data_IF_124240827285
#
_entry.id   IF_124240827285
#
_cell.length_a   1.000
_cell.length_b   1.000
_cell.length_c   1.000
_cell.angle_alpha   90.00
_cell.angle_beta   90.00
_cell.angle_gamma   90.00
#
_symmetry.space_group_name_H-M   'P 1'
#
loop_
_entity.id
_entity.type
_entity.pdbx_description
1 polymer ?
#
# COMPACT_ATOMS: atom_id res chain seq x y z
N UNK A 1 -58.69 -46.21 -2.01
CA UNK A 1 -57.96 -46.11 -0.85
C UNK A 1 -56.72 -46.42 -1.93
N UNK A 2 -55.75 -45.12 -1.58
CA UNK A 2 -54.51 -44.94 -2.14
C UNK A 2 -54.36 -44.21 -3.67
N UNK A 3 -53.41 -43.26 -3.83
CA UNK A 3 -52.26 -42.97 -3.19
C UNK A 3 -52.06 -41.48 -3.43
N UNK A 4 -51.69 -40.92 -2.61
CA UNK A 4 -50.91 -39.55 -2.01
C UNK A 4 -49.12 -39.51 -2.87
N UNK A 5 -49.59 -38.81 -4.06
CA UNK A 5 -47.62 -38.42 -4.31
C UNK A 5 -47.50 -37.13 -4.24
N UNK A 6 -46.30 -37.17 -3.49
CA UNK A 6 -45.91 -35.41 -2.35
C UNK A 6 -44.80 -35.42 -3.65
N UNK A 7 -45.30 -34.06 -4.32
CA UNK A 7 -44.10 -33.33 -5.42
C UNK A 7 -43.16 -32.69 -4.72
N UNK A 8 -41.93 -33.16 -4.26
CA UNK A 8 -41.02 -32.59 -3.62
C UNK A 8 -40.25 -31.27 -4.51
N UNK A 9 -40.23 -30.03 -4.75
CA UNK A 9 -39.70 -29.06 -4.98
C UNK A 9 -38.60 -28.33 -3.75
N UNK A 10 -37.60 -29.01 -3.67
CA UNK A 10 -36.58 -28.07 -2.84
C UNK A 10 -36.27 -26.45 -3.45
N UNK A 11 -36.13 -25.55 -3.03
CA UNK A 11 -35.44 -24.42 -3.76
C UNK A 11 -33.75 -24.36 -4.09
N UNK A 12 -33.32 -24.55 -5.18
CA UNK A 12 -32.06 -23.95 -5.26
C UNK A 12 -31.96 -22.96 -4.50
N UNK A 13 -30.15 -23.77 -3.27
CA UNK A 13 -29.64 -22.02 -2.97
C UNK A 13 -28.88 -21.49 -4.13
N UNK A 14 -29.05 -20.40 -4.88
CA UNK A 14 -28.30 -19.60 -5.59
C UNK A 14 -27.04 -19.25 -5.27
N UNK A 15 -25.80 -19.55 -5.08
CA UNK A 15 -24.42 -19.44 -4.37
C UNK A 15 -24.53 -17.51 -4.67
N UNK A 16 -24.17 -16.94 -3.70
CA UNK A 16 -24.18 -15.58 -4.11
C UNK A 16 -22.61 -15.41 -4.53
N UNK A 17 -22.46 -15.18 -5.75
CA UNK A 17 -20.95 -14.56 -5.93
C UNK A 17 -20.38 -13.80 -4.88
N UNK A 18 -18.98 -14.08 -4.37
CA UNK A 18 -18.39 -12.96 -3.82
C UNK A 18 -18.18 -11.97 -4.33
N UNK A 19 -18.19 -11.60 -5.46
CA UNK A 19 -18.19 -10.44 -5.96
C UNK A 19 -18.95 -9.42 -6.16
N UNK A 20 -20.23 -9.73 -5.99
CA UNK A 20 -21.20 -9.06 -5.87
C UNK A 20 -21.37 -8.10 -4.70
N UNK A 21 -21.04 -8.80 -3.15
CA UNK A 21 -20.94 -8.35 -1.95
C UNK A 21 -19.93 -7.10 -1.71
N UNK A 22 -18.70 -7.25 -2.35
CA UNK A 22 -17.76 -6.89 -2.09
C UNK A 22 -18.06 -5.23 -3.04
N UNK A 23 -18.82 -5.21 -4.06
CA UNK A 23 -18.91 -4.18 -5.22
C UNK A 23 -20.23 -3.54 -4.89
N UNK A 24 -21.13 -3.74 -3.15
CA UNK A 24 -21.99 -3.40 -2.66
C UNK A 24 -21.25 -2.54 -1.54
N UNK A 25 -20.39 -3.22 -1.15
CA UNK A 25 -19.62 -1.89 0.24
C UNK A 25 -18.45 -1.12 -0.19
N UNK A 26 -18.14 -1.49 -1.42
CA UNK A 26 -16.85 0.20 -2.29
C UNK A 26 -17.96 0.61 -2.46
N UNK A 27 -19.58 0.40 -3.01
CA UNK A 27 -20.28 1.72 -3.13
C UNK A 27 -20.28 2.31 -2.30
N UNK A 28 -21.07 1.52 -1.14
CA UNK A 28 -21.09 2.36 0.21
C UNK A 28 -19.88 3.12 0.77
N UNK A 29 -18.73 2.70 0.69
CA UNK A 29 -17.24 3.35 1.33
C UNK A 29 -17.36 4.46 0.71
N UNK A 30 -17.94 4.78 -0.92
CA UNK A 30 -17.31 6.03 -1.50
C UNK A 30 -18.49 6.93 -1.67
N UNK A 31 -19.70 6.70 -1.44
CA UNK A 31 -21.07 6.94 -1.12
C UNK A 31 -20.54 8.20 0.22
N UNK A 32 -19.85 7.32 0.95
CA UNK A 32 -19.33 7.67 2.83
C UNK A 32 -18.57 8.82 2.45
N UNK A 33 -17.51 8.72 1.76
CA UNK A 33 -16.44 9.78 1.53
C UNK A 33 -17.13 10.98 0.48
N UNK A 34 -17.54 10.71 -0.26
CA UNK A 34 -18.07 11.92 -0.96
C UNK A 34 -18.94 12.96 0.07
N UNK A 35 -20.17 12.43 1.02
CA UNK A 35 -20.49 13.10 1.96
C UNK A 35 -19.98 13.56 3.19
N UNK A 36 -18.08 12.64 3.14
CA UNK A 36 -17.25 13.42 4.63
C UNK A 36 -16.45 14.53 3.87
N UNK A 37 -16.41 14.46 2.62
CA UNK A 37 -15.49 15.56 1.99
C UNK A 37 -15.55 16.84 2.77
N UNK A 38 -16.90 17.39 2.35
CA UNK A 38 -17.78 18.42 2.67
C UNK A 38 -17.75 18.94 3.93
N UNK A 39 -17.01 18.11 5.37
CA UNK A 39 -16.94 18.27 6.51
C UNK A 39 -15.00 18.13 7.05
N UNK A 40 -14.46 17.74 5.75
CA UNK A 40 -13.19 17.13 5.76
C UNK A 40 -12.23 18.50 5.70
N UNK A 41 -12.05 19.61 5.51
CA UNK A 41 -10.97 20.83 5.47
C UNK A 41 -10.27 21.29 6.42
N UNK A 42 -8.72 20.78 6.22
CA UNK A 42 -8.11 21.57 7.24
C UNK A 42 -7.69 20.83 8.56
N UNK A 43 -6.80 19.94 8.65
CA UNK A 43 -5.91 19.85 9.77
C UNK A 43 -4.60 19.78 9.25
N UNK A 44 -3.28 20.24 9.70
CA UNK A 44 -2.31 20.03 9.46
C UNK A 44 -1.39 18.12 9.75
N UNK A 45 -2.28 17.82 10.60
CA UNK A 45 -2.37 16.60 11.16
C UNK A 45 -2.74 15.61 10.47
N UNK A 46 -3.42 15.46 8.84
CA UNK A 46 -3.42 14.55 8.30
C UNK A 46 -2.56 13.36 7.86
N UNK A 47 -2.38 11.86 8.11
CA UNK A 47 -1.96 10.66 7.65
C UNK A 47 -2.42 11.42 6.08
N UNK A 48 -1.59 11.39 5.14
CA UNK A 48 -1.44 11.43 3.48
C UNK A 48 -1.26 10.08 2.85
N UNK A 49 -0.11 9.83 3.22
CA UNK A 49 0.43 8.45 2.67
C UNK A 49 0.67 7.07 3.32
N UNK A 50 0.38 6.32 2.89
CA UNK A 50 0.47 4.88 2.61
C UNK A 50 1.84 4.42 2.33
N UNK A 51 2.55 3.97 3.39
CA UNK A 51 4.07 3.40 2.42
C UNK A 51 3.80 2.41 3.09
N UNK A 52 3.79 1.31 2.07
CA UNK A 52 3.87 -0.63 2.16
C UNK A 52 5.05 -1.38 1.28
N UNK A 53 5.69 -1.61 2.36
CA UNK A 53 7.11 -2.83 1.67
C UNK A 53 6.34 -3.54 1.92
N UNK A 54 6.09 -4.77 0.65
CA UNK A 54 5.50 -5.80 0.33
C UNK A 54 6.74 -6.78 -0.48
N UNK A 55 6.96 -7.79 -0.65
CA UNK A 55 7.12 -8.95 -0.73
C UNK A 55 6.61 -10.26 -1.37
N UNK A 56 6.92 -11.26 -1.64
CA UNK A 56 6.26 -11.88 -2.75
C UNK A 56 6.11 -13.02 -1.43
N UNK A 57 6.99 -13.67 -0.23
CA UNK A 57 6.35 -13.71 0.79
C UNK A 57 5.71 -13.19 1.64
N UNK A 58 5.53 -12.00 1.59
CA UNK A 58 4.22 -11.36 2.04
C UNK A 58 2.79 -11.59 1.38
N UNK A 59 2.58 -11.97 0.22
CA UNK A 59 1.50 -12.31 -0.39
C UNK A 59 1.54 -13.44 -1.04
N UNK A 60 2.46 -14.34 -1.32
CA UNK A 60 1.82 -15.38 -2.08
C UNK A 60 2.35 -17.01 -1.36
N UNK A 61 2.65 -16.67 -0.10
CA UNK A 61 3.03 -18.14 0.75
C UNK A 61 2.41 -18.04 2.26
N UNK A 62 1.37 -19.07 1.99
CA UNK A 62 0.86 -19.67 3.03
C UNK A 62 2.09 -20.78 3.51
N UNK A 63 3.08 -20.74 3.31
CA UNK A 63 4.09 -21.44 3.76
C UNK A 63 5.03 -20.71 4.69
N UNK A 64 5.02 -21.07 5.86
CA UNK A 64 5.98 -20.77 7.37
C UNK A 64 7.11 -20.71 6.74
N UNK A 65 7.65 -19.40 6.42
CA UNK A 65 8.86 -19.47 6.87
C UNK A 65 9.75 -19.11 7.97
N UNK A 66 10.38 -20.02 8.17
CA UNK A 66 10.70 -19.63 9.90
C UNK A 66 11.78 -19.25 10.22
N UNK A 67 12.35 -17.97 9.44
CA UNK A 67 13.30 -17.32 10.13
C UNK A 67 12.82 -15.81 10.68
N UNK A 68 11.39 -15.97 10.65
CA UNK A 68 10.59 -14.72 11.06
C UNK A 68 9.37 -15.36 12.02
N UNK A 69 9.49 -14.62 13.56
CA UNK A 69 8.35 -15.50 14.03
C UNK A 69 6.87 -15.18 13.81
N UNK A 70 6.90 -14.01 12.99
CA UNK A 70 5.37 -13.42 12.56
C UNK A 70 5.32 -13.65 11.16
N UNK A 71 4.22 -14.41 10.71
CA UNK A 71 3.57 -14.87 9.77
C UNK A 71 3.35 -13.47 8.87
N UNK A 72 3.56 -13.41 7.42
CA UNK A 72 3.50 -12.68 6.24
C UNK A 72 2.05 -11.88 6.57
N UNK A 73 1.82 -10.13 5.94
CA UNK A 73 0.15 -10.30 6.22
C UNK A 73 -0.54 -11.15 4.52
N UNK A 74 -1.60 -11.56 5.07
CA UNK A 74 -2.39 -12.04 3.74
C UNK A 74 -3.00 -11.04 3.09
N UNK A 75 -3.09 -10.84 1.56
CA UNK A 75 -3.92 -9.97 0.87
C UNK A 75 -5.19 -9.32 1.94
N UNK A 76 -6.02 -9.89 2.07
CA UNK A 76 -7.18 -9.65 3.00
C UNK A 76 -6.62 -8.58 4.03
N UNK A 77 -5.88 -8.53 5.17
CA UNK A 77 -4.87 -8.21 5.65
C UNK A 77 -4.54 -6.16 5.20
N UNK A 78 -4.21 -6.87 4.02
CA UNK A 78 -3.24 -5.46 3.08
C UNK A 78 -4.63 -4.67 2.91
N UNK A 79 -5.82 -5.51 2.49
CA UNK A 79 -6.76 -4.52 1.71
C UNK A 79 -7.45 -3.92 3.07
N UNK A 80 -7.45 -4.64 4.22
CA UNK A 80 -8.03 -3.88 5.32
C UNK A 80 -6.97 -2.55 6.36
N UNK A 81 -5.56 -2.95 5.65
CA UNK A 81 -4.82 -1.52 6.08
C UNK A 81 -5.00 -0.50 4.97
N UNK A 82 -5.40 -0.90 3.93
CA UNK A 82 -5.61 0.58 2.68
C UNK A 82 -7.01 1.17 3.14
N UNK A 83 -7.96 0.37 3.31
CA UNK A 83 -8.83 0.59 3.82
C UNK A 83 -8.90 1.78 4.69
N UNK A 84 -8.19 1.05 6.34
CA UNK A 84 -7.87 2.14 7.44
C UNK A 84 -7.48 3.54 7.51
N UNK A 85 -6.39 3.05 6.23
CA UNK A 85 -5.27 4.05 6.02
C UNK A 85 -6.15 5.32 5.11
N UNK A 86 -6.89 5.02 3.93
CA UNK A 86 -8.04 5.51 3.59
C UNK A 86 -9.31 6.49 4.88
N UNK A 87 -9.32 5.69 5.40
CA UNK A 87 -9.74 6.56 6.42
C UNK A 87 -9.18 7.51 7.01
N UNK A 88 -8.33 7.45 7.53
CA UNK A 88 -7.17 8.65 8.29
C UNK A 88 -7.05 9.75 6.98
N UNK A 89 -7.17 9.66 6.02
CA UNK A 89 -6.83 10.62 4.69
C UNK A 89 -6.11 10.35 4.34
N UNK A 90 -5.38 8.89 3.71
CA UNK A 90 -5.04 8.80 3.37
C UNK A 90 -5.24 8.38 1.71
N UNK A 91 -4.33 9.35 0.59
CA UNK A 91 -4.86 9.66 -0.85
C UNK A 91 -3.58 9.35 -1.50
N UNK A 92 -2.73 8.66 -1.53
CA UNK A 92 -1.30 8.24 -1.74
C UNK A 92 -0.98 6.90 -1.21
N UNK A 93 -1.24 5.57 -1.98
CA UNK A 93 -0.75 4.26 -1.43
C UNK A 93 0.92 4.37 -2.12
N UNK A 94 1.79 4.06 -1.58
CA UNK A 94 3.50 3.97 -2.35
C UNK A 94 3.44 2.56 -1.58
N UNK A 95 3.55 1.40 -2.56
CA UNK A 95 3.96 -0.09 -2.84
C UNK A 95 5.73 0.16 -3.03
N UNK A 96 6.61 -0.35 -2.23
CA UNK A 96 7.92 -0.79 -2.23
C UNK A 96 8.09 -2.61 -2.49
N UNK A 97 7.88 -2.72 -4.12
CA UNK A 97 7.92 -4.41 -4.22
C UNK A 97 9.74 -4.87 -3.96
N UNK A 98 10.20 -5.69 -2.87
CA UNK A 98 11.24 -6.70 -3.34
C UNK A 98 11.24 -7.25 -3.75
N UNK A 99 10.24 -8.12 -4.81
CA UNK A 99 10.75 -8.82 -5.90
C UNK A 99 10.19 -8.20 -6.74
N UNK A 100 10.49 -9.10 -8.67
CA UNK A 100 9.89 -8.41 -9.82
C UNK A 100 8.53 -8.33 -9.58
N UNK A 101 7.87 -7.52 -9.99
CA UNK A 101 6.22 -7.02 -10.08
C UNK A 101 5.19 -8.13 -10.29
N UNK A 102 5.78 -8.62 -11.95
CA UNK A 102 5.39 -9.96 -12.60
C UNK A 102 4.81 -11.04 -11.60
N UNK A 103 5.79 -11.10 -10.11
CA UNK A 103 5.82 -12.13 -9.31
C UNK A 103 4.89 -11.86 -8.16
N UNK A 104 4.35 -10.54 -8.13
CA UNK A 104 3.58 -10.15 -6.96
C UNK A 104 1.96 -10.12 -7.30
N UNK A 105 1.00 -10.59 -7.76
CA UNK A 105 -0.14 -10.61 -8.26
C UNK A 105 -0.87 -9.44 -7.69
N UNK A 106 -0.49 -9.79 -6.11
CA UNK A 106 -1.24 -8.86 -5.09
C UNK A 106 -1.12 -7.73 -4.81
N UNK A 107 -0.13 -7.15 -5.69
CA UNK A 107 0.15 -5.91 -6.09
C UNK A 107 -0.57 -5.25 -6.79
N UNK A 108 -0.95 -6.00 -7.46
CA UNK A 108 -2.27 -5.42 -9.07
C UNK A 108 -3.83 -5.27 -8.35
N UNK A 109 -4.27 -6.19 -7.41
CA UNK A 109 -4.79 -5.81 -6.46
C UNK A 109 -5.37 -4.93 -5.42
N UNK A 110 -4.32 -4.95 -4.61
CA UNK A 110 -4.13 -3.68 -3.80
C UNK A 110 -4.10 -2.58 -4.92
N UNK A 111 -3.66 -2.40 -5.59
CA UNK A 111 -3.28 -1.20 -6.78
C UNK A 111 -4.93 -0.46 -6.95
N UNK A 112 -5.64 -1.67 -7.91
CA UNK A 112 -6.92 -1.58 -7.98
C UNK A 112 -7.67 -1.25 -7.50
N UNK A 113 -7.52 -2.04 -5.64
CA UNK A 113 -8.55 -1.41 -4.79
C UNK A 113 -8.81 -0.07 -4.22
N UNK A 114 -7.12 0.71 -3.87
CA UNK A 114 -6.92 1.76 -3.89
C UNK A 114 -7.29 2.92 -5.13
N UNK A 115 -7.08 2.98 -6.14
CA UNK A 115 -7.96 3.80 -7.20
C UNK A 115 -9.45 3.83 -7.19
N UNK A 116 -10.04 2.14 -7.42
CA UNK A 116 -11.17 2.48 -7.09
C UNK A 116 -12.10 2.46 -6.63
N UNK A 117 -11.48 2.42 -5.08
CA UNK A 117 -12.83 2.36 -4.18
C UNK A 117 -12.36 3.33 -3.10
N UNK A 118 -11.02 4.15 -3.52
CA UNK A 118 -10.51 5.80 -2.96
C UNK A 118 -10.00 6.46 -3.34
N UNK A 119 -9.71 6.34 -5.25
CA UNK A 119 -9.24 7.25 -6.01
C UNK A 119 -8.03 7.83 -5.23
N UNK A 120 -7.11 6.42 -5.00
CA UNK A 120 -5.72 7.05 -4.37
C UNK A 120 -4.68 7.30 -5.71
N UNK A 121 -3.80 8.01 -5.67
CA UNK A 121 -2.85 7.73 -6.34
C UNK A 121 -1.68 6.56 -6.17
N UNK A 122 -1.34 5.87 -7.01
CA UNK A 122 -0.47 4.84 -6.30
C UNK A 122 1.11 4.84 -6.98
N UNK A 123 2.26 4.94 -6.35
CA UNK A 123 3.26 4.72 -6.70
C UNK A 123 3.94 3.26 -6.63
N UNK A 124 4.41 2.67 -7.56
CA UNK A 124 4.98 1.13 -7.58
C UNK A 124 6.62 1.78 -7.73
N UNK A 125 7.15 1.12 -6.56
CA UNK A 125 8.78 1.02 -6.43
C UNK A 125 9.23 0.01 -6.50
N UNK A 126 9.74 -1.04 -7.63
CA UNK A 126 10.60 -2.19 -7.71
C UNK A 126 11.62 -1.76 -7.62
N UNK A 127 12.17 -2.71 -5.98
CA UNK A 127 13.63 -2.38 -5.44
C UNK A 127 14.95 -3.16 -6.42
N UNK A 128 14.89 -3.90 -7.19
CA UNK A 128 15.99 -4.51 -8.00
C UNK A 128 15.99 -4.01 -9.17
N UNK A 129 15.01 -2.88 -9.98
CA UNK A 129 14.71 -2.14 -11.22
C UNK A 129 14.80 -2.80 -12.01
N UNK A 130 14.12 -4.31 -11.92
CA UNK A 130 13.78 -5.13 -13.33
C UNK A 130 12.24 -4.41 -13.55
N UNK A 131 12.47 -4.57 -14.87
CA UNK A 131 11.02 -4.15 -15.54
C UNK A 131 11.22 -5.32 -17.13
N UNK A 132 10.24 -6.09 -16.79
CA UNK A 132 9.94 -6.91 -18.22
C UNK A 132 8.58 -6.51 -18.37
N UNK A 133 8.04 -6.83 -19.64
CA UNK A 133 7.09 -6.61 -20.64
C UNK A 133 5.86 -6.50 -20.16
N UNK A 134 5.82 -7.91 -18.90
CA UNK A 134 4.61 -8.07 -18.29
C UNK A 134 4.40 -7.14 -17.15
N UNK A 135 5.30 -6.93 -16.74
CA UNK A 135 5.13 -5.53 -15.74
C UNK A 135 4.32 -4.69 -16.34
N UNK A 136 5.31 -4.03 -17.20
CA UNK A 136 4.93 -2.67 -18.34
C UNK A 136 3.03 -2.84 -18.25
N UNK A 137 2.77 -3.62 -19.07
CA UNK A 137 1.43 -4.35 -19.51
C UNK A 137 0.48 -4.31 -18.48
N UNK A 138 0.92 -4.90 -16.93
CA UNK A 138 0.28 -4.92 -15.84
C UNK A 138 -0.01 -3.71 -15.49
N UNK A 139 0.87 -2.88 -15.08
CA UNK A 139 0.81 -1.02 -14.58
C UNK A 139 0.01 -0.36 -15.61
N UNK A 140 -0.23 -0.78 -17.43
CA UNK A 140 -1.37 -0.09 -17.97
C UNK A 140 -3.12 -0.43 -17.82
N UNK A 141 -2.76 -1.66 -17.04
CA UNK A 141 -4.40 -1.79 -16.59
C UNK A 141 -4.78 -1.28 -15.41
N UNK A 142 -3.70 -0.36 -14.67
CA UNK A 142 -3.84 -0.07 -13.52
C UNK A 142 -4.47 1.81 -14.50
N UNK A 143 -5.42 2.74 -13.53
CA UNK A 143 -5.57 3.71 -13.74
C UNK A 143 -4.29 4.66 -13.98
N UNK A 144 -4.12 5.19 -15.49
CA UNK A 144 -2.48 5.36 -15.58
C UNK A 144 -2.19 6.69 -14.91
N UNK A 145 -3.23 7.58 -14.90
CA UNK A 145 -3.34 9.03 -14.29
C UNK A 145 -3.14 9.10 -13.18
N UNK A 146 -3.42 8.36 -12.16
CA UNK A 146 -3.13 7.76 -11.04
C UNK A 146 -2.19 6.75 -10.81
N UNK A 147 -1.14 6.55 -11.38
CA UNK A 147 -0.38 5.75 -11.44
C UNK A 147 1.28 6.34 -11.61
N UNK A 148 2.06 5.99 -10.28
CA UNK A 148 3.58 6.51 -10.77
C UNK A 148 4.44 5.17 -10.36
N UNK A 149 5.63 5.23 -11.59
CA UNK A 149 6.57 4.24 -11.54
C UNK A 149 7.61 5.48 -10.78
N UNK A 150 8.06 4.26 -9.90
CA UNK A 150 9.48 5.27 -8.77
C UNK A 150 10.38 4.32 -9.42
N UNK A 151 11.39 4.76 -9.74
CA UNK A 151 12.80 4.03 -10.10
C UNK A 151 13.96 4.72 -9.67
N UNK A 152 15.09 4.26 -9.28
CA UNK A 152 16.34 5.27 -9.39
C UNK A 152 16.73 5.65 -10.62
N UNK A 153 17.63 7.06 -10.18
CA UNK A 153 17.86 7.91 -11.18
C UNK A 153 18.91 7.12 -12.29
N UNK A 154 19.64 5.76 -11.83
CA UNK A 154 20.78 5.08 -12.34
C UNK A 154 19.93 3.80 -13.12
N UNK A 155 18.50 3.80 -13.05
CA UNK A 155 18.07 2.93 -13.95
C UNK A 155 17.69 3.37 -14.92
N UNK A 156 18.67 3.89 -15.92
CA UNK A 156 18.31 4.76 -17.39
C UNK A 156 17.58 3.81 -18.49
N UNK A 157 17.75 2.81 -18.48
CA UNK A 157 16.69 1.17 -19.17
C UNK A 157 15.86 1.41 -19.23
N UNK A 158 14.67 1.22 -17.88
CA UNK A 158 14.19 0.74 -16.91
C UNK A 158 13.04 1.89 -16.74
N UNK A 159 13.86 3.37 -17.14
CA UNK A 159 13.06 4.74 -17.21
C UNK A 159 12.75 4.54 -18.58
N UNK A 160 13.60 4.56 -19.35
CA UNK A 160 13.06 4.99 -21.08
C UNK A 160 12.07 3.74 -21.64
N UNK A 161 12.37 2.33 -21.02
CA UNK A 161 11.39 1.38 -21.30
C UNK A 161 9.64 1.89 -20.58
N UNK A 162 9.51 1.79 -19.46
CA UNK A 162 8.12 2.60 -19.13
C UNK A 162 7.89 3.93 -19.69
N UNK A 163 8.92 4.89 -20.17
CA UNK A 163 8.38 6.51 -20.41
C UNK A 163 7.74 5.83 -22.04
N UNK A 164 8.59 5.41 -23.03
CA UNK A 164 7.76 4.77 -24.26
C UNK A 164 6.63 4.29 -24.40
N UNK A 165 6.35 3.47 -22.98
CA UNK A 165 5.16 2.87 -23.18
C UNK A 165 4.15 3.92 -22.16
N UNK A 166 4.52 5.17 -22.55
CA UNK A 166 3.49 6.01 -21.70
C UNK A 166 3.22 6.11 -20.40
N UNK A 167 4.30 5.38 -19.56
CA UNK A 167 4.21 5.56 -18.23
C UNK A 167 4.25 6.45 -17.61
N UNK A 168 4.27 7.39 -16.32
CA UNK A 168 4.64 8.27 -15.52
C UNK A 168 6.16 7.65 -14.46
N UNK A 169 6.92 7.96 -15.00
CA UNK A 169 8.31 7.85 -14.32
C UNK A 169 8.91 8.75 -13.11
N UNK A 170 8.76 8.69 -12.12
CA UNK A 170 9.22 9.69 -10.87
C UNK A 170 10.84 8.99 -10.37
N UNK A 171 11.43 10.10 -9.80
CA UNK A 171 12.94 9.22 -9.35
C UNK A 171 12.51 8.82 -7.84
N UNK A 172 12.83 7.47 -7.59
CA UNK A 172 12.44 7.20 -6.15
C UNK A 172 13.57 8.11 -5.05
N UNK A 173 14.61 8.53 -5.31
CA UNK A 173 15.44 9.10 -4.41
C UNK A 173 15.88 10.74 -4.69
N UNK A 174 15.03 11.68 -4.74
CA UNK A 174 15.47 12.81 -5.14
C UNK A 174 16.47 13.42 -5.22
N UNK A 175 17.17 12.98 -4.05
CA UNK A 175 18.46 13.86 -3.27
C UNK A 175 19.30 12.79 -2.74
N UNK A 176 20.78 13.07 -2.82
CA UNK A 176 21.75 12.20 -2.67
C UNK A 176 21.95 11.60 -1.59
N UNK A 177 22.47 9.91 -1.91
CA UNK A 177 22.82 9.41 -0.63
C UNK A 177 23.78 10.06 0.46
N UNK A 178 23.66 9.52 1.87
CA UNK A 178 24.46 10.35 2.68
C UNK A 178 24.41 11.84 3.33
N UNK A 179 23.38 12.04 3.00
CA UNK A 179 22.78 13.78 3.19
C UNK A 179 21.85 13.72 4.36
N UNK A 180 21.34 14.55 4.71
CA UNK A 180 20.38 14.52 6.08
C UNK A 180 19.16 14.92 4.71
N UNK A 181 17.94 14.24 5.00
CA UNK A 181 16.99 13.71 4.41
C UNK A 181 16.08 14.96 4.16
N UNK A 182 15.66 15.60 2.78
CA UNK A 182 14.61 16.80 3.15
C UNK A 182 13.16 16.07 3.28
N UNK A 183 12.97 15.74 4.47
CA UNK A 183 11.65 15.07 4.67
C UNK A 183 10.75 16.13 5.38
N UNK A 184 9.23 15.80 5.28
CA UNK A 184 8.44 16.12 6.34
C UNK A 184 8.33 15.25 7.46
N UNK A 185 8.82 14.09 7.57
CA UNK A 185 8.83 13.58 8.70
C UNK A 185 7.97 12.08 8.69
N UNK A 186 7.46 11.20 9.14
CA UNK A 186 6.64 10.48 9.59
C UNK A 186 5.12 11.05 10.55
N UNK A 187 5.16 11.94 10.25
CA UNK A 187 4.15 12.55 11.08
C UNK A 187 2.56 12.32 9.69
N UNK A 188 3.21 12.44 8.99
CA UNK A 188 1.84 12.54 7.86
C UNK A 188 1.90 10.78 6.76
N UNK A 189 3.07 9.93 7.34
CA UNK A 189 2.98 8.91 6.30
C UNK A 189 2.72 7.27 7.51
N UNK A 190 2.18 6.53 7.50
CA UNK A 190 1.92 5.08 7.70
C UNK A 190 2.91 4.29 7.24
N UNK A 191 3.97 4.53 7.65
CA UNK A 191 5.12 2.91 7.27
C UNK A 191 4.57 1.30 7.99
N UNK A 192 4.29 0.46 6.58
CA UNK A 192 3.98 -0.97 6.99
C UNK A 192 5.17 -1.78 6.41
N UNK A 193 5.49 -3.31 6.99
CA UNK A 193 6.20 -4.20 6.49
C UNK A 193 4.92 -4.90 6.17
N UNK A 194 5.81 -6.22 5.03
CA UNK A 194 5.54 -7.67 4.58
C UNK A 194 4.69 -8.04 6.47
N UNK A 195 5.52 -8.25 7.31
CA UNK A 195 4.94 -8.56 8.25
C UNK A 195 3.39 -7.91 9.12
N UNK A 196 3.21 -6.49 8.83
CA UNK A 196 2.14 -5.57 9.26
C UNK A 196 2.97 -4.97 10.63
N UNK A 197 4.18 -4.45 10.82
CA UNK A 197 4.71 -4.42 11.44
C UNK A 197 4.91 -2.83 11.56
N UNK A 198 4.67 -1.82 12.08
CA UNK A 198 4.27 -0.05 11.96
C UNK A 198 5.66 0.80 12.14
N UNK A 199 5.83 1.07 11.40
CA UNK A 199 7.19 2.32 11.72
C UNK A 199 6.93 3.51 11.91
N UNK A 200 7.97 4.45 12.51
CA UNK A 200 7.21 6.15 11.68
C UNK A 200 8.34 6.65 10.58
N UNK A 201 9.43 5.49 10.01
CA UNK A 201 10.36 6.01 8.88
C UNK A 201 10.64 4.35 8.78
N UNK A 202 10.44 3.90 7.05
CA UNK A 202 11.31 3.09 6.38
C UNK A 202 12.98 2.63 6.73
N UNK A 203 13.35 3.41 7.37
CA UNK A 203 14.65 3.78 7.61
C UNK A 203 15.43 2.85 8.70
N UNK A 204 14.09 2.70 9.72
CA UNK A 204 14.48 2.44 11.19
C UNK A 204 13.39 0.72 11.24
N UNK A 205 12.82 0.31 9.90
CA UNK A 205 12.42 -0.73 9.35
C UNK A 205 13.64 -1.84 10.12
N UNK A 206 12.95 -3.05 11.25
CA UNK A 206 13.81 -3.75 11.78
C UNK A 206 13.88 -3.81 13.05
N UNK A 207 13.89 -2.79 13.71
CA UNK A 207 14.74 -1.55 15.07
C UNK A 207 13.34 -1.73 15.80
N UNK A 208 13.61 -2.72 16.54
CA UNK A 208 12.25 -2.55 17.87
C UNK A 208 12.29 -1.86 18.75
N UNK A 209 13.01 -0.24 19.05
CA UNK A 209 13.18 0.53 19.75
C UNK A 209 12.48 1.97 18.69
N UNK A 210 12.24 1.38 17.20
CA UNK A 210 11.44 2.54 16.83
C UNK A 210 9.63 1.69 16.23
N UNK A 211 9.34 0.65 16.95
CA UNK A 211 8.06 -0.15 16.82
C UNK A 211 6.79 0.45 17.39
N UNK A 212 5.88 1.20 16.41
CA UNK A 212 4.89 1.54 16.11
C UNK A 212 3.83 0.54 16.76
N UNK A 213 3.43 -0.78 16.46
CA UNK A 213 2.56 -1.54 16.55
C UNK A 213 2.64 -2.81 15.79
N UNK A 214 1.20 -2.86 15.83
CA UNK A 214 1.12 -4.18 14.58
C UNK A 214 -0.30 -4.01 13.87
N UNK A 215 -0.44 -4.09 12.62
CA UNK A 215 -2.06 -3.70 12.07
C UNK A 215 -2.72 -4.46 12.39
N UNK A 216 -2.94 -5.63 13.02
CA UNK A 216 -4.14 -6.88 13.30
C UNK A 216 -4.24 -7.07 15.07
N UNK A 217 -2.81 -5.89 15.80
CA UNK A 217 -3.39 -5.39 17.05
C UNK A 217 -4.68 -4.92 17.64
N UNK A 218 -4.50 -3.51 16.64
CA UNK A 218 -5.43 -2.70 17.12
C UNK A 218 -5.57 -1.51 15.80
N UNK A 219 -6.54 -0.83 15.63
CA UNK A 219 -7.39 -0.08 14.41
C UNK A 219 -5.86 1.28 14.35
N UNK A 220 -5.44 1.40 13.21
CA UNK A 220 -4.26 1.96 12.45
C UNK A 220 -4.42 3.62 13.19
N UNK A 221 -5.96 4.46 13.48
CA UNK A 221 -5.66 5.14 14.27
C UNK A 221 -5.38 5.44 15.35
N UNK A 222 -5.58 4.21 16.30
CA UNK A 222 -5.44 4.07 17.81
C UNK A 222 -3.58 3.90 17.58
N UNK A 223 -3.17 3.20 16.79
CA UNK A 223 -1.37 3.02 16.86
C UNK A 223 -1.23 4.47 16.73
N UNK A 224 -1.59 4.93 15.30
CA UNK A 224 -1.39 6.23 14.87
C UNK A 224 -0.98 7.86 15.75
N UNK A 225 -2.08 7.10 16.56
CA UNK A 225 -2.47 8.77 17.61
C UNK A 225 -2.12 8.20 18.61
N UNK A 226 -1.30 7.18 19.26
CA UNK A 226 -0.96 6.78 20.54
C UNK A 226 0.30 7.91 20.97
N UNK A 227 0.39 8.81 21.92
CA UNK A 227 1.11 9.58 22.29
C UNK A 227 2.90 8.94 22.85
N UNK A 228 2.59 8.00 23.08
CA UNK A 228 3.39 7.00 24.05
C UNK A 228 4.53 6.35 23.14
N UNK A 229 4.33 6.04 21.53
CA UNK A 229 5.04 5.88 21.08
C UNK A 229 6.30 6.80 20.33
N UNK A 230 7.22 5.72 19.91
CA UNK A 230 8.00 6.70 19.23
C UNK A 230 7.86 7.53 18.22
N UNK A 231 8.34 8.69 17.77
CA UNK A 231 7.76 9.37 16.64
C UNK A 231 9.10 10.20 16.13
N UNK A 232 10.29 9.67 17.03
CA UNK A 232 11.47 10.47 16.20
C UNK A 232 12.34 9.53 15.81
N UNK A 233 13.72 9.78 14.79
CA UNK A 233 14.56 8.71 14.49
C UNK A 233 15.64 9.82 14.89
N UNK A 234 16.29 8.65 15.29
CA UNK A 234 17.68 9.39 15.82
C UNK A 234 18.40 10.13 14.84
N UNK A 235 19.06 11.53 15.36
CA UNK A 235 19.88 12.24 13.62
C UNK A 235 21.28 10.77 12.85
N UNK A 236 21.63 10.38 13.72
CA UNK A 236 22.65 9.34 13.39
C UNK A 236 22.06 8.41 12.06
N UNK A 237 20.69 7.88 12.37
CA UNK A 237 19.94 7.21 11.32
C UNK A 237 19.24 8.17 10.46
N UNK A 238 18.95 9.20 10.88
CA UNK A 238 18.48 10.15 9.97
C UNK A 238 19.08 10.49 8.44
N UNK A 239 19.95 9.38 7.72
CA UNK A 239 20.67 10.12 6.56
C UNK A 239 20.03 9.07 4.99
N UNK A 240 20.62 10.27 4.40
CA UNK A 240 19.09 9.39 3.01
C UNK A 240 20.24 8.35 2.91
N UNK A 241 19.45 6.87 2.81
CA UNK A 241 19.96 5.85 2.04
C UNK A 241 18.72 5.19 1.27
N UNK A 242 19.24 3.76 1.16
CA UNK A 242 18.47 3.07 -0.18
C UNK A 242 17.26 2.87 0.58
N UNK A 243 16.59 2.51 1.88
CA UNK A 243 15.61 2.64 3.01
C UNK A 243 15.10 3.86 2.48
N UNK A 244 15.42 4.95 2.13
CA UNK A 244 14.55 6.21 1.47
C UNK A 244 13.79 5.78 0.24
N UNK A 245 13.85 5.00 -0.52
CA UNK A 245 13.93 4.64 -2.39
C UNK A 245 12.39 4.37 -1.95
N UNK A 246 11.68 5.48 -2.70
CA UNK A 246 10.23 5.05 -2.69
C UNK A 246 9.62 6.11 -1.18
N UNK A 247 10.05 6.63 -0.44
CA UNK A 247 9.63 7.56 0.87
C UNK A 247 8.50 8.62 0.14
N UNK A 248 7.26 8.47 0.63
CA UNK A 248 6.69 9.85 -0.11
C UNK A 248 6.58 10.70 0.78
N UNK A 249 7.31 10.86 2.07
CA UNK A 249 7.48 11.88 2.84
C UNK A 249 8.76 13.00 2.25
N UNK A 250 9.60 12.19 1.48
CA UNK A 250 10.43 13.05 0.71
C UNK A 250 10.05 12.96 -1.19
N UNK A 251 9.46 12.63 -1.47
CA UNK A 251 8.80 13.02 -3.15
C UNK A 251 7.99 13.78 -2.60
N UNK A 252 6.98 14.18 -2.03
CA UNK A 252 6.11 15.12 -1.93
C UNK A 252 6.88 16.39 -1.36
N UNK A 253 8.46 16.34 -1.05
CA UNK A 253 8.63 18.09 -1.39
C UNK A 253 8.86 18.40 -3.16
N UNK A 254 9.54 17.25 -3.48
CA UNK A 254 10.21 17.46 -4.84
C UNK A 254 9.03 17.55 -6.16
N UNK A 255 7.92 16.67 -5.77
CA UNK A 255 6.87 16.99 -6.63
C UNK A 255 5.37 17.62 -6.98
N UNK A 256 5.59 18.24 -5.33
CA UNK A 256 4.89 19.00 -5.05
C UNK A 256 4.03 20.33 -6.25
#
# INVERSE_FOLDING_TARGET
>A
MSDDQLDGTEPREEGVSGSAVFGTARGLIQRMRECSQEAYIKSDEQVVYLWACVTRTGFCNHSKDTDHPIAPLTLEDWLNVVDESATLGANWLILTVGDPLHLCPDVWELSRWAQESYGMTVGLHPKNGGLCAEDLEAIKQLDINNTRLLLREEWTDARKLAENEGIIVWTANPQPPGERPHCKGGTRMIFVNEHGILYTCGVVEGNSNYHLGHVLDKRLKQVVTDPKRPRWVEKSLHVVSENCDGCPARMAVFFS
#
